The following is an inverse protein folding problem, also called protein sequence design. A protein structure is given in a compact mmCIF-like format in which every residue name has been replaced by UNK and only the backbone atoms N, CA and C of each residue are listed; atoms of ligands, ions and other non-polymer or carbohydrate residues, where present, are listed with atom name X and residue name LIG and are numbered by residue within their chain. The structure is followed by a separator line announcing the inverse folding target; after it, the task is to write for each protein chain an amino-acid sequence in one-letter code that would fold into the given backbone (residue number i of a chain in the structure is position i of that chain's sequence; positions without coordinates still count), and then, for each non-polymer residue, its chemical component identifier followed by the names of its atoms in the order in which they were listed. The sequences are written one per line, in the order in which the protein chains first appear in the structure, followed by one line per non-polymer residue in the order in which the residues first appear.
data_IF_367914251410
#
_entry.id   IF_367914251410
#
_cell.length_a   1.000
_cell.length_b   1.000
_cell.length_c   1.000
_cell.angle_alpha   90.00
_cell.angle_beta   90.00
_cell.angle_gamma   90.00
#
_symmetry.space_group_name_H-M   'P 1'
#
loop_
_entity.id
_entity.type
_entity.pdbx_description
1 polymer ?
#
# COMPACT_ATOMS: atom_id res chain seq x y z
N UNK A 1 4.55 8.83 -14.55
CA UNK A 1 5.21 7.83 -13.25
C UNK A 1 6.36 7.41 -13.91
N UNK A 2 8.10 8.01 -13.78
CA UNK A 2 9.10 7.13 -14.25
C UNK A 2 9.16 5.91 -12.67
N UNK A 3 9.28 4.70 -13.30
CA UNK A 3 9.72 2.98 -12.52
C UNK A 3 11.16 3.40 -12.60
N UNK A 4 11.94 4.45 -12.99
CA UNK A 4 13.19 4.67 -13.01
C UNK A 4 13.59 5.72 -13.15
N UNK A 5 14.96 5.94 -12.44
CA UNK A 5 15.88 6.74 -12.00
C UNK A 5 16.63 7.41 -12.78
N UNK A 6 16.40 8.23 -13.51
CA UNK A 6 17.28 8.85 -14.36
C UNK A 6 18.71 8.43 -15.14
N UNK A 7 19.21 7.76 -14.03
CA UNK A 7 20.31 6.62 -14.21
C UNK A 7 19.94 5.13 -14.73
N UNK A 8 18.92 4.52 -14.91
CA UNK A 8 18.58 3.00 -15.51
C UNK A 8 18.54 2.07 -14.01
N UNK A 9 18.89 2.42 -13.00
CA UNK A 9 18.81 1.85 -11.57
C UNK A 9 17.27 2.03 -11.58
N UNK A 10 16.87 0.53 -11.06
CA UNK A 10 15.46 -0.05 -10.11
C UNK A 10 16.07 0.42 -9.32
N UNK A 11 15.34 1.30 -8.45
CA UNK A 11 14.91 1.65 -7.28
C UNK A 11 14.32 0.81 -6.32
N UNK A 12 15.19 -0.07 -5.67
CA UNK A 12 14.88 -1.25 -4.77
C UNK A 12 13.57 -0.84 -3.66
N UNK A 13 13.62 -0.13 -3.18
CA UNK A 13 12.71 0.97 -2.56
C UNK A 13 11.42 1.28 -3.45
N UNK A 14 11.53 2.18 -4.04
CA UNK A 14 10.10 1.23 -5.30
C UNK A 14 9.47 -0.01 -5.68
N UNK A 15 10.46 -0.81 -5.68
CA UNK A 15 10.01 -2.15 -5.91
C UNK A 15 9.10 -2.55 -4.83
N UNK A 16 9.92 -3.02 -3.72
CA UNK A 16 9.45 -3.33 -2.31
C UNK A 16 8.31 -2.49 -1.56
N UNK A 17 8.37 -1.07 -2.48
CA UNK A 17 6.70 -0.48 -2.01
C UNK A 17 5.91 -1.02 -3.14
N UNK A 18 6.03 -0.75 -4.14
CA UNK A 18 4.81 -1.12 -5.12
C UNK A 18 4.47 -3.04 -4.53
N UNK A 19 5.38 -3.86 -4.08
CA UNK A 19 5.04 -5.21 -4.15
C UNK A 19 4.33 -5.05 -2.35
N UNK A 20 4.87 -4.42 -1.65
CA UNK A 20 3.83 -4.14 -0.38
C UNK A 20 2.73 -3.55 -0.92
N UNK A 21 2.19 -2.94 -1.69
CA UNK A 21 0.88 -1.89 -1.88
C UNK A 21 0.02 -2.87 -2.56
N UNK A 22 0.97 -4.25 -3.90
CA UNK A 22 0.53 -5.32 -4.09
C UNK A 22 -0.66 -5.93 -3.42
N UNK A 23 0.47 -6.25 -2.41
CA UNK A 23 -0.12 -7.42 -1.62
C UNK A 23 -1.02 -6.97 -0.58
N UNK A 24 -1.18 -5.35 -0.30
CA UNK A 24 -1.89 -5.24 0.46
C UNK A 24 -3.54 -4.87 -0.37
N UNK A 25 -3.21 -5.06 -1.08
CA UNK A 25 -4.26 -4.97 -2.19
C UNK A 25 -4.97 -5.96 -2.20
N UNK A 26 -4.61 -7.17 -2.64
CA UNK A 26 -5.12 -8.51 -2.56
C UNK A 26 -5.28 -8.88 -1.12
N UNK A 27 -4.85 -8.80 0.10
CA UNK A 27 -5.22 -9.22 1.29
C UNK A 27 -6.81 -8.09 1.38
N UNK A 28 -6.85 -7.13 0.91
CA UNK A 28 -8.14 -6.28 1.12
C UNK A 28 -9.37 -7.07 0.38
N UNK A 29 -8.77 -7.61 -0.98
CA UNK A 29 -9.87 -7.80 -2.17
C UNK A 29 -10.09 -9.18 -1.28
N UNK A 30 -9.27 -9.81 -0.54
CA UNK A 30 -9.65 -11.62 -0.11
C UNK A 30 -10.62 -11.12 0.91
N UNK A 31 -10.46 -10.28 1.71
CA UNK A 31 -10.91 -10.10 2.69
C UNK A 31 -12.34 -9.72 2.55
N UNK A 32 -12.55 -8.56 1.24
CA UNK A 32 -13.92 -8.06 0.80
C UNK A 32 -14.52 -9.36 0.57
N UNK A 33 -13.79 -10.50 -0.24
CA UNK A 33 -14.64 -11.48 -0.96
C UNK A 33 -15.17 -12.44 0.24
N UNK A 34 -14.48 -12.64 1.56
CA UNK A 34 -14.76 -13.75 2.55
C UNK A 34 -16.24 -13.09 3.03
N UNK A 35 -16.04 -11.92 3.44
CA UNK A 35 -17.00 -11.02 4.18
C UNK A 35 -18.29 -11.09 3.10
N UNK A 36 -18.14 -10.59 1.91
CA UNK A 36 -19.28 -11.01 1.07
C UNK A 36 -19.94 -12.44 0.92
N UNK A 37 -18.98 -13.56 1.03
CA UNK A 37 -19.73 -15.11 1.14
C UNK A 37 -19.75 -15.48 2.06
N UNK A 38 -19.33 -15.05 3.29
CA UNK A 38 -20.07 -15.54 4.49
C UNK A 38 -20.43 -14.19 5.35
N UNK A 39 -21.07 -13.28 5.98
CA UNK A 39 -20.99 -12.39 6.59
C UNK A 39 -21.19 -13.03 7.69
N UNK A 40 -19.99 -12.69 8.96
CA UNK A 40 -19.86 -12.80 10.33
C UNK A 40 -19.70 -11.18 10.51
N UNK A 41 -20.85 -10.86 11.38
CA UNK A 41 -20.27 -9.40 12.26
C UNK A 41 -18.78 -9.40 12.57
N UNK A 42 -18.68 -10.21 13.74
CA UNK A 42 -17.58 -10.52 14.49
C UNK A 42 -15.90 -10.41 13.92
N UNK A 43 -16.57 -11.17 12.30
CA UNK A 43 -15.46 -10.86 11.79
C UNK A 43 -15.14 -9.58 10.98
N UNK A 44 -16.25 -9.29 10.10
CA UNK A 44 -15.94 -7.72 9.51
C UNK A 44 -15.71 -6.97 10.09
N UNK A 45 -16.10 -6.35 11.77
CA UNK A 45 -15.65 -5.33 12.09
C UNK A 45 -13.78 -5.83 12.75
N UNK A 46 -13.44 -7.23 12.79
CA UNK A 46 -12.22 -6.85 12.89
C UNK A 46 -11.50 -6.71 11.36
N UNK A 47 -12.06 -7.51 10.76
CA UNK A 47 -11.54 -7.24 9.76
C UNK A 47 -11.02 -5.56 8.99
N UNK A 48 -12.62 -5.30 9.31
CA UNK A 48 -12.32 -3.60 8.95
C UNK A 48 -11.25 -2.66 9.90
N UNK A 49 -11.31 -2.83 10.90
CA UNK A 49 -10.03 -2.29 12.31
C UNK A 49 -8.68 -2.69 11.34
N UNK A 50 -8.54 -3.76 10.90
CA UNK A 50 -6.95 -4.52 10.34
C UNK A 50 -6.96 -4.01 9.10
N UNK A 51 -7.52 -3.70 8.32
CA UNK A 51 -7.97 -3.31 6.97
C UNK A 51 -7.51 -1.82 6.92
N UNK A 52 -8.34 -0.72 8.15
CA UNK A 52 -8.03 0.58 8.15
C UNK A 52 -6.47 0.82 8.76
N UNK A 53 -6.14 -0.03 9.69
CA UNK A 53 -4.97 0.04 10.17
C UNK A 53 -3.77 -0.01 9.38
N UNK A 54 -4.09 -0.95 8.16
CA UNK A 54 -3.06 -1.35 6.86
C UNK A 54 -3.12 0.17 5.63
N UNK A 55 -4.41 0.49 5.87
CA UNK A 55 -4.79 1.66 4.69
C UNK A 55 -4.20 3.22 5.44
N UNK A 56 -4.09 3.48 6.23
CA UNK A 56 -2.97 4.11 7.30
C UNK A 56 -1.47 4.13 7.12
N UNK A 57 -0.95 3.04 7.62
CA UNK A 57 0.53 2.92 7.30
C UNK A 57 0.71 3.15 5.91
N UNK A 58 0.24 2.27 5.03
CA UNK A 58 0.53 2.44 3.59
C UNK A 58 0.20 3.91 2.97
N UNK A 59 -0.66 4.68 3.63
CA UNK A 59 -1.14 6.06 2.91
C UNK A 59 0.00 6.64 3.52
N UNK A 60 0.66 6.70 4.80
CA UNK A 60 1.65 7.31 5.19
C UNK A 60 3.08 6.99 4.65
N UNK A 61 3.34 5.96 4.68
CA UNK A 61 4.37 5.26 3.40
C UNK A 61 4.25 5.74 2.04
N UNK A 62 3.00 6.32 1.43
CA UNK A 62 2.94 6.42 0.09
C UNK A 62 3.13 8.40 0.27
N UNK A 63 2.90 8.60 1.76
CA UNK A 63 3.28 10.40 1.61
C UNK A 63 4.43 10.45 1.69
N UNK A 64 5.09 10.09 2.68
CA UNK A 64 6.58 9.83 2.91
C UNK A 64 7.24 9.89 1.63
N UNK A 65 7.19 8.68 0.52
CA UNK A 65 8.00 8.19 -1.01
C UNK A 65 7.19 9.53 -1.42
N UNK A 66 6.46 10.40 -1.36
CA UNK A 66 5.61 11.56 -2.07
C UNK A 66 6.41 12.66 -1.71
N UNK A 67 6.71 12.96 -0.75
CA UNK A 67 7.70 14.09 -0.16
C UNK A 67 9.22 13.86 -0.33
N UNK A 68 9.30 12.56 -0.17
CA UNK A 68 11.03 12.22 -0.41
C UNK A 68 11.38 13.11 -1.82
N UNK A 69 10.40 12.73 -2.81
CA UNK A 69 10.27 12.46 -4.43
C UNK A 69 10.41 14.29 -4.65
N UNK A 70 9.50 14.97 -3.91
CA UNK A 70 9.63 16.19 -4.09
C UNK A 70 11.14 17.08 -3.45
N UNK A 71 11.77 16.73 -2.75
CA UNK A 71 13.06 17.40 -1.99
C UNK A 71 14.08 17.11 -2.92
N UNK A 72 14.17 15.60 -3.63
CA UNK A 72 15.49 15.85 -4.54
C UNK A 72 14.91 16.26 -6.10
N UNK A 73 13.83 16.89 -6.53
CA UNK A 73 13.47 17.42 -7.43
C UNK A 73 13.81 18.75 -7.17
N UNK A 74 14.44 19.78 -6.16
CA UNK A 74 14.51 21.13 -5.84
C UNK A 74 15.96 21.27 -5.22
N UNK A 75 16.81 19.99 -5.36
CA UNK A 75 18.36 19.78 -5.66
C UNK A 75 19.03 20.23 -6.62
#
# INVERSE_FOLDING_TARGET
MRLFEKNGRFSKTAFWFSLFMALAFAFSLAVSARVALLPDDLFAEVAASITGLLAGLTSMAAMIYSWGKKLDRKS
#
